data_IF_211178051533
#
_entry.id   IF_211178051533
#
_cell.length_a   1.000
_cell.length_b   1.000
_cell.length_c   1.000
_cell.angle_alpha   90.00
_cell.angle_beta   90.00
_cell.angle_gamma   90.00
#
_symmetry.space_group_name_H-M   'P 1'
#
loop_
_entity.id
_entity.type
_entity.pdbx_description
1 polymer ?
#
# COMPACT_ATOMS: atom_id res chain seq x y z
N UNK A 1 -4.82 4.46 2.15
CA UNK A 1 -5.25 3.52 3.16
C UNK A 1 -6.36 3.88 4.02
N UNK A 2 -6.41 5.24 4.58
CA UNK A 2 -7.24 6.12 5.38
C UNK A 2 -8.67 6.33 5.11
N UNK A 3 -8.88 6.44 3.71
CA UNK A 3 -10.09 6.57 3.14
C UNK A 3 -10.59 5.16 3.20
N UNK A 4 -9.75 3.89 2.67
CA UNK A 4 -10.56 2.98 2.51
C UNK A 4 -11.06 2.19 3.66
N UNK A 5 -10.52 2.59 5.12
CA UNK A 5 -10.33 2.27 6.12
C UNK A 5 -11.40 2.92 6.55
N UNK A 6 -11.77 4.24 6.43
CA UNK A 6 -12.92 4.62 6.73
C UNK A 6 -14.28 4.54 6.23
N UNK A 7 -14.17 3.88 4.57
CA UNK A 7 -15.29 3.64 4.19
C UNK A 7 -15.72 2.70 4.89
N UNK A 8 -14.51 1.32 4.81
CA UNK A 8 -15.03 -0.03 5.41
C UNK A 8 -15.45 -0.12 6.92
N UNK A 9 -15.24 1.00 7.80
CA UNK A 9 -15.85 1.22 9.25
C UNK A 9 -16.88 1.60 9.18
N UNK A 10 -16.98 2.63 8.34
CA UNK A 10 -18.73 2.95 7.71
C UNK A 10 -19.98 1.91 7.36
N UNK A 11 -19.09 0.95 5.99
CA UNK A 11 -19.99 0.27 5.34
C UNK A 11 -20.00 -1.24 6.45
N UNK A 12 -19.32 -1.60 7.40
CA UNK A 12 -19.66 -2.54 7.73
C UNK A 12 -20.07 -2.10 9.21
N UNK A 13 -20.34 -1.09 9.94
CA UNK A 13 -20.59 -0.93 10.93
C UNK A 13 -19.36 -1.50 12.15
N UNK A 14 -18.29 -1.30 11.89
CA UNK A 14 -16.98 -1.98 12.95
C UNK A 14 -16.49 -0.42 13.53
N UNK A 15 -15.99 -0.60 14.55
CA UNK A 15 -15.65 0.47 15.31
C UNK A 15 -14.46 0.01 15.96
N UNK A 16 -13.40 -0.10 15.24
CA UNK A 16 -12.47 -1.19 15.73
C UNK A 16 -11.22 -0.03 16.71
N UNK A 17 -10.53 -0.55 17.88
CA UNK A 17 -9.83 0.58 18.73
C UNK A 17 -8.73 0.65 18.25
N UNK A 18 -8.45 1.68 18.00
CA UNK A 18 -6.90 1.99 17.31
C UNK A 18 -5.84 1.95 18.58
N UNK A 19 -5.26 1.14 18.64
CA UNK A 19 -4.21 1.26 20.04
C UNK A 19 -2.48 1.82 19.22
N UNK A 20 -2.49 1.68 17.87
CA UNK A 20 -1.07 1.74 17.62
C UNK A 20 -1.55 2.63 16.05
N UNK A 21 -0.29 3.36 15.87
CA UNK A 21 -0.66 3.95 15.04
C UNK A 21 1.32 4.38 14.43
N UNK A 22 1.16 3.71 12.65
CA UNK A 22 2.30 3.65 12.16
C UNK A 22 2.58 4.56 10.98
N UNK A 23 3.71 4.94 11.00
CA UNK A 23 4.45 5.88 9.86
C UNK A 23 4.51 5.58 8.41
N UNK A 24 4.36 3.99 8.16
CA UNK A 24 4.21 3.47 6.95
C UNK A 24 3.71 2.51 7.16
N UNK A 25 3.44 1.70 5.78
CA UNK A 25 2.65 0.24 5.76
C UNK A 25 3.63 -0.62 6.16
N UNK A 26 4.70 -0.85 5.59
CA UNK A 26 5.56 -1.87 6.12
C UNK A 26 5.90 -1.77 7.54
N UNK A 27 6.08 -0.84 8.55
CA UNK A 27 6.34 -0.70 10.52
C UNK A 27 4.89 -1.03 10.44
N UNK A 28 3.49 -0.67 9.87
CA UNK A 28 2.61 -1.23 10.29
C UNK A 28 2.62 -3.30 10.56
N UNK A 29 2.69 -3.50 8.71
CA UNK A 29 2.34 -5.12 8.82
C UNK A 29 3.65 -5.82 9.45
N UNK A 30 4.59 -5.07 9.76
CA UNK A 30 5.72 -5.84 11.18
C UNK A 30 4.88 -5.77 12.14
N UNK A 31 4.27 -5.26 12.90
CA UNK A 31 3.41 -5.37 13.89
C UNK A 31 2.74 -6.29 14.08
N UNK A 32 1.45 -6.31 12.88
CA UNK A 32 0.67 -7.45 12.46
C UNK A 32 1.87 -8.77 12.81
N UNK A 33 2.57 -8.92 12.07
CA UNK A 33 3.12 -10.32 11.92
C UNK A 33 3.63 -10.51 12.86
N UNK A 34 4.43 -9.93 14.27
CA UNK A 34 4.77 -9.81 15.78
C UNK A 34 3.22 -10.30 16.63
N UNK A 35 2.04 -10.18 16.02
CA UNK A 35 0.60 -10.71 16.77
C UNK A 35 -0.15 -9.24 17.33
N UNK A 36 0.56 -8.18 16.81
CA UNK A 36 -0.03 -6.59 17.26
C UNK A 36 -1.27 -6.59 16.12
N UNK A 37 -2.55 -7.10 16.59
CA UNK A 37 -3.46 -6.67 16.14
C UNK A 37 -3.74 -6.96 14.22
N UNK A 38 -4.30 -6.36 13.78
CA UNK A 38 -4.17 -6.08 11.99
C UNK A 38 -4.40 -5.10 11.26
N UNK A 39 -4.00 -4.85 10.37
CA UNK A 39 -3.76 -3.53 9.29
C UNK A 39 -4.39 -4.09 7.66
N UNK A 40 -4.43 -2.84 7.07
CA UNK A 40 -4.63 -3.10 5.88
C UNK A 40 -3.29 -2.52 4.95
N UNK A 41 -2.63 -3.39 3.71
CA UNK A 41 -1.53 -3.48 3.24
C UNK A 41 -2.20 -3.55 1.65
N UNK A 42 -1.38 -2.94 0.54
CA UNK A 42 -0.94 -3.66 -0.46
C UNK A 42 -0.84 -4.76 -1.32
N UNK A 43 -1.83 -5.72 -2.33
CA UNK A 43 -1.32 -6.75 -2.97
C UNK A 43 -0.03 -6.41 -3.31
N UNK A 44 1.16 -5.73 -3.99
CA UNK A 44 2.70 -5.56 -3.62
C UNK A 44 3.15 -5.91 -2.58
N UNK A 45 2.77 -5.34 -1.53
CA UNK A 45 3.32 -5.89 -0.38
C UNK A 45 2.97 -7.46 -0.04
N UNK A 46 1.91 -7.73 -0.35
CA UNK A 46 1.38 -9.44 -0.20
C UNK A 46 2.57 -9.94 -0.96
N UNK A 47 2.67 -9.49 -2.13
CA UNK A 47 3.45 -10.38 -3.03
C UNK A 47 4.93 -10.62 -2.89
N UNK A 48 5.26 -9.37 -2.57
CA UNK A 48 6.27 -9.20 -1.81
C UNK A 48 7.03 -9.92 -0.30
N UNK A 49 5.91 -10.42 -0.04
CA UNK A 49 6.04 -10.73 1.14
C UNK A 49 7.03 -12.23 1.51
N UNK A 50 8.36 -11.87 1.27
CA UNK A 50 9.10 -13.44 1.24
C UNK A 50 9.43 -13.42 2.55
N UNK A 51 9.30 -14.50 3.45
CA UNK A 51 9.59 -15.50 4.82
C UNK A 51 9.05 -14.94 6.11
N UNK A 52 8.13 -14.31 6.33
CA UNK A 52 7.43 -14.29 7.73
C UNK A 52 6.05 -14.89 7.59
N UNK A 53 6.31 -16.52 8.11
CA UNK A 53 5.20 -17.53 8.14
C UNK A 53 4.13 -16.61 8.83
N UNK A 54 3.66 -15.66 9.99
CA UNK A 54 3.18 -15.33 11.08
C UNK A 54 2.30 -14.81 10.46
N UNK A 55 1.83 -13.96 9.27
CA UNK A 55 1.33 -12.85 8.77
C UNK A 55 -0.04 -13.68 7.54
N UNK A 56 -1.14 -13.89 8.30
CA UNK A 56 -2.49 -14.35 7.37
C UNK A 56 -2.88 -12.96 6.65
N UNK A 57 -3.22 -13.16 5.30
CA UNK A 57 -3.88 -12.11 4.37
C UNK A 57 -5.02 -12.54 4.16
N UNK A 58 -5.55 -11.91 3.78
CA UNK A 58 -7.35 -11.95 3.24
C UNK A 58 -7.78 -10.42 2.52
N UNK A 59 -8.15 -11.01 1.50
CA UNK A 59 -8.53 -10.46 0.47
C UNK A 59 -9.68 -9.28 0.71
N UNK A 60 -10.15 -8.08 0.36
CA UNK A 60 -11.02 -7.12 0.83
C UNK A 60 -12.27 -7.53 -0.22
N UNK A 61 -13.69 -7.70 -0.33
CA UNK A 61 -14.58 -8.21 -0.87
C UNK A 61 -14.95 -6.72 -1.48
N UNK A 62 -14.82 -5.53 -1.19
CA UNK A 62 -15.18 -4.15 -1.74
C UNK A 62 -13.98 -4.26 -3.07
N UNK A 63 -14.36 -3.99 -4.17
CA UNK A 63 -13.61 -3.25 -5.32
C UNK A 63 -12.71 -1.65 -4.85
N UNK A 64 -11.54 -2.31 -4.34
CA UNK A 64 -10.57 -0.34 -4.62
C UNK A 64 -10.33 -0.25 -5.48
N UNK A 65 -10.43 1.30 -5.63
CA UNK A 65 -10.10 2.22 -7.07
C UNK A 65 -8.02 1.52 -7.27
N UNK A 66 -7.37 1.17 -7.95
CA UNK A 66 -6.58 0.80 -8.07
C UNK A 66 -5.34 2.61 -7.91
N UNK A 67 -4.06 2.50 -7.11
CA UNK A 67 -3.30 2.99 -7.27
C UNK A 67 -3.10 3.46 -8.55
N UNK A 68 -3.32 4.65 -8.68
CA UNK A 68 -2.38 5.90 -9.60
C UNK A 68 -0.81 5.75 -9.25
N UNK A 69 -0.09 5.68 -10.31
CA UNK A 69 1.04 5.63 -10.18
C UNK A 69 1.67 7.11 -11.23
N UNK A 70 1.98 7.98 -11.21
CA UNK A 70 2.46 9.43 -12.27
C UNK A 70 3.90 9.50 -11.84
N UNK A 71 4.81 9.64 -13.36
CA UNK A 71 5.73 9.78 -13.36
C UNK A 71 5.71 11.54 -13.48
N UNK A 72 6.54 12.18 -12.68
CA UNK A 72 5.81 13.87 -12.31
C UNK A 72 7.72 14.54 -12.45
N UNK A 73 7.48 15.00 -13.65
CA UNK A 73 8.93 15.76 -14.05
C UNK A 73 8.75 17.29 -14.37
N UNK A 74 9.74 18.30 -14.11
CA UNK A 74 9.65 19.49 -14.41
C UNK A 74 9.53 20.28 -15.69
N UNK A 75 8.72 20.77 -16.18
CA UNK A 75 8.40 21.43 -17.45
C UNK A 75 9.86 22.19 -18.21
N UNK A 76 10.28 22.48 -16.97
CA UNK A 76 11.62 23.56 -17.09
C UNK A 76 13.32 22.88 -17.08
N UNK A 77 13.02 21.46 -16.66
CA UNK A 77 14.37 20.89 -16.74
C UNK A 77 14.03 20.01 -17.68
N UNK A 78 14.90 19.75 -18.53
CA UNK A 78 15.32 18.64 -19.85
C UNK A 78 15.73 17.55 -19.33
N UNK A 79 14.76 16.36 -19.95
CA UNK A 79 14.66 14.94 -18.98
C UNK A 79 16.62 14.34 -19.97
N UNK A 80 17.35 14.00 -19.17
CA UNK A 80 18.28 13.28 -19.37
C UNK A 80 17.40 12.25 -20.05
N UNK A 81 18.45 11.47 -21.25
CA UNK A 81 18.14 10.02 -22.03
C UNK A 81 17.94 9.29 -20.96
N UNK A 82 18.62 9.10 -20.13
CA UNK A 82 18.72 7.88 -19.24
C UNK A 82 17.12 7.74 -18.60
N UNK A 83 17.09 8.89 -17.90
CA UNK A 83 16.04 9.44 -17.05
C UNK A 83 14.64 9.53 -17.99
N UNK A 84 14.78 9.47 -19.24
CA UNK A 84 13.54 8.98 -19.90
C UNK A 84 13.34 7.81 -20.45
N UNK A 85 14.41 7.16 -20.73
CA UNK A 85 14.55 5.28 -20.81
C UNK A 85 13.97 4.47 -19.57
N UNK A 86 14.51 5.01 -18.39
CA UNK A 86 13.91 4.86 -17.18
C UNK A 86 12.57 4.95 -16.87
N UNK A 87 11.51 6.32 -17.38
CA UNK A 87 10.37 6.22 -17.29
C UNK A 87 9.67 5.65 -18.28
N UNK A 88 9.93 5.06 -19.50
CA UNK A 88 9.68 4.12 -20.20
C UNK A 88 9.68 3.22 -19.33
N UNK A 89 10.57 2.46 -19.60
CA UNK A 89 10.54 1.38 -18.43
C UNK A 89 9.83 1.17 -17.66
N UNK A 90 9.45 1.82 -16.66
CA UNK A 90 8.41 1.76 -15.49
C UNK A 90 7.30 1.57 -16.01
N UNK A 91 7.18 2.61 -17.20
CA UNK A 91 5.50 2.67 -17.75
C UNK A 91 4.95 1.04 -18.58
N UNK A 92 5.97 0.01 -18.96
CA UNK A 92 6.36 -1.04 -20.22
C UNK A 92 5.84 -2.21 -18.97
N UNK A 93 6.36 -2.40 -17.50
CA UNK A 93 5.96 -2.90 -16.89
C UNK A 93 4.22 -2.90 -16.22
#
# INVERSE_FOLDING_TARGET
MAEVYEKLCESSGAKPQVIFEANSIIEASELCAAGLGATLVTDMLVQSWRWKEQAFFFELEEEVEDRQLLAVCSKQRQLSLAAQRFIDFLRAD
#
